data_IF_861751961484
#
_entry.id   IF_861751961484
#
_cell.length_a   1.000
_cell.length_b   1.000
_cell.length_c   1.000
_cell.angle_alpha   90.00
_cell.angle_beta   90.00
_cell.angle_gamma   90.00
#
_symmetry.space_group_name_H-M   'P 1'
#
loop_
_entity.id
_entity.type
_entity.pdbx_description
1 polymer ?
#
# COMPACT_ATOMS: atom_id res chain seq x y z
N UNK A 1 12.10 -6.50 -2.28
CA UNK A 1 11.17 -5.23 -1.64
C UNK A 1 10.58 -5.09 -3.07
N UNK A 2 9.47 -4.52 -3.11
CA UNK A 2 8.39 -4.12 -4.45
C UNK A 2 8.87 -2.36 -4.02
N UNK A 3 8.74 -1.83 -5.09
CA UNK A 3 8.30 -0.51 -5.14
C UNK A 3 7.27 -0.15 -4.65
N UNK A 4 6.80 1.45 -4.33
CA UNK A 4 5.99 1.88 -4.54
C UNK A 4 4.82 1.82 -4.99
N UNK A 5 3.31 1.00 -4.83
CA UNK A 5 2.12 0.79 -5.72
C UNK A 5 1.31 1.78 -4.79
N UNK A 6 0.47 1.78 -6.10
CA UNK A 6 -1.75 2.18 -5.51
C UNK A 6 -2.36 1.14 -6.41
N UNK A 7 -3.67 0.77 -5.82
CA UNK A 7 -5.24 0.27 -6.22
C UNK A 7 -5.20 1.13 -7.87
N UNK A 8 -5.21 0.14 -8.91
CA UNK A 8 -5.69 0.37 -10.27
C UNK A 8 -7.29 1.10 -10.45
N UNK A 9 -8.00 0.73 -9.55
CA UNK A 9 -9.39 1.24 -8.97
C UNK A 9 -9.49 2.57 -8.45
N UNK A 10 -8.87 2.86 -7.64
CA UNK A 10 -8.33 4.10 -6.66
C UNK A 10 -9.03 3.63 -5.25
N UNK A 11 -9.09 1.94 -5.15
CA UNK A 11 -9.56 1.35 -3.80
C UNK A 11 -8.68 2.11 -2.62
N UNK A 12 -8.94 2.36 -1.48
CA UNK A 12 -7.80 2.18 -0.09
C UNK A 12 -7.94 0.71 0.59
N UNK A 13 -8.06 0.37 0.09
CA UNK A 13 -8.27 -1.56 0.01
C UNK A 13 -7.10 -2.33 -0.78
N UNK A 14 -6.93 -2.20 -1.88
CA UNK A 14 -6.26 -2.81 -2.75
C UNK A 14 -4.51 -3.46 -2.62
N UNK A 15 -3.89 -2.73 -1.62
CA UNK A 15 -2.51 -3.33 -1.15
C UNK A 15 -2.99 -4.66 -0.28
N UNK A 16 -4.00 -4.97 0.19
CA UNK A 16 -4.46 -5.97 0.81
C UNK A 16 -5.16 -7.42 -0.21
N UNK A 17 -4.90 -7.14 -1.43
CA UNK A 17 -5.25 -8.19 -2.19
C UNK A 17 -4.20 -8.50 -2.66
N UNK A 18 -3.93 -10.02 -2.62
CA UNK A 18 -2.74 -10.79 -2.50
C UNK A 18 -2.60 -10.66 -4.07
N UNK A 19 -3.72 -10.73 -4.94
CA UNK A 19 -2.97 -10.75 -6.32
C UNK A 19 -2.53 -9.32 -6.70
N UNK A 20 -1.28 -9.33 -7.40
CA UNK A 20 -1.26 -8.08 -8.16
C UNK A 20 -0.92 -7.69 -8.94
N UNK A 21 -2.13 -7.96 -9.80
CA UNK A 21 -2.69 -7.71 -10.99
C UNK A 21 -3.64 -6.13 -10.69
N UNK A 22 -4.04 -6.01 -9.87
CA UNK A 22 -4.35 -4.17 -9.03
C UNK A 22 -3.79 -3.63 -9.08
N UNK A 23 -2.36 -3.66 -9.15
CA UNK A 23 -1.44 -3.02 -8.33
C UNK A 23 -0.74 -1.58 -9.98
N UNK A 24 -0.87 -0.37 -9.48
CA UNK A 24 -0.34 0.06 -10.25
C UNK A 24 1.22 0.79 -10.00
N UNK A 25 1.71 1.23 -10.31
CA UNK A 25 3.44 1.28 -9.96
C UNK A 25 3.21 2.81 -9.59
N UNK A 26 4.34 3.64 -8.41
CA UNK A 26 3.86 4.69 -7.88
C UNK A 26 3.13 4.96 -6.76
N UNK A 27 3.48 5.79 -5.96
CA UNK A 27 2.39 6.54 -4.75
C UNK A 27 1.24 6.83 -5.64
N UNK A 28 -0.28 6.41 -4.91
CA UNK A 28 -1.82 6.91 -5.36
C UNK A 28 -1.51 8.25 -5.95
N UNK A 29 -2.10 8.64 -7.03
CA UNK A 29 -1.82 10.38 -7.95
C UNK A 29 -2.11 11.43 -7.37
N UNK A 30 -3.66 11.17 -6.18
CA UNK A 30 -3.53 11.92 -5.35
C UNK A 30 -3.11 12.07 -4.11
N UNK A 31 -2.29 11.37 -3.71
CA UNK A 31 -1.34 11.42 -3.28
C UNK A 31 -2.46 11.30 -1.20
N UNK A 32 -3.45 10.86 -1.53
CA UNK A 32 -4.38 10.07 -0.31
C UNK A 32 -3.67 9.61 0.51
N UNK A 33 -3.66 9.76 1.83
CA UNK A 33 -3.56 9.08 3.13
C UNK A 33 -4.18 7.62 3.11
N UNK A 34 -3.90 6.29 3.35
CA UNK A 34 -4.08 5.11 3.57
C UNK A 34 -3.76 4.65 2.12
N UNK A 35 -3.66 5.51 0.83
CA UNK A 35 -3.53 4.75 -0.68
C UNK A 35 -2.14 4.44 -1.53
N UNK A 36 -1.31 4.35 -1.01
CA UNK A 36 0.30 4.03 -1.02
C UNK A 36 0.34 2.94 -0.61
N UNK A 37 0.95 1.89 -0.86
CA UNK A 37 1.83 0.90 -0.52
C UNK A 37 3.22 0.56 -0.81
N UNK A 38 4.32 -0.79 0.10
CA UNK A 38 4.99 -1.51 -0.57
C UNK A 38 5.00 -2.31 0.39
N UNK A 39 5.86 -3.42 -0.73
CA UNK A 39 5.84 -4.71 0.25
C UNK A 39 6.82 -5.44 0.29
N UNK A 40 7.47 -6.17 1.51
CA UNK A 40 8.88 -7.03 1.37
C UNK A 40 8.57 -8.44 1.56
N UNK A 41 9.27 -9.41 1.98
CA UNK A 41 9.24 -10.47 2.69
C UNK A 41 11.06 -10.86 3.79
N UNK A 42 10.45 -10.80 4.86
CA UNK A 42 11.76 -10.72 5.61
C UNK A 42 12.41 -12.32 5.43
N UNK A 43 13.99 -12.45 6.10
CA UNK A 43 14.69 -13.62 5.89
C UNK A 43 14.19 -14.80 6.60
N UNK A 44 13.10 -14.91 7.77
CA UNK A 44 11.97 -16.06 8.04
C UNK A 44 11.04 -16.23 6.70
N UNK A 45 10.67 -15.54 5.54
CA UNK A 45 10.09 -15.75 4.53
C UNK A 45 8.32 -15.67 4.78
N UNK A 46 8.44 -14.49 6.08
CA UNK A 46 7.02 -13.77 6.22
C UNK A 46 6.96 -12.05 5.32
N UNK A 47 5.56 -12.01 4.53
CA UNK A 47 5.33 -11.22 3.71
C UNK A 47 4.67 -9.69 4.23
N UNK A 48 5.70 -8.90 4.47
CA UNK A 48 4.95 -7.15 5.11
C UNK A 48 4.13 -6.63 4.17
N UNK A 49 3.53 -6.10 4.17
CA UNK A 49 2.59 -5.10 3.45
C UNK A 49 3.02 -3.65 4.68
N UNK A 50 3.01 -3.05 3.64
CA UNK A 50 3.37 -1.21 4.35
C UNK A 50 2.42 -0.48 3.65
N UNK A 51 1.56 0.49 4.02
CA UNK A 51 1.00 1.57 4.15
C UNK A 51 1.58 2.78 4.39
N UNK A 52 1.53 3.72 3.48
CA UNK A 52 1.74 5.18 3.63
C UNK A 52 0.23 6.06 4.48
N UNK A 53 1.11 6.83 5.39
CA UNK A 53 0.01 7.63 6.16
C UNK A 53 0.74 8.82 6.04
N UNK A 54 0.05 9.66 5.21
CA UNK A 54 0.34 11.23 4.99
C UNK A 54 -0.57 12.12 6.11
N UNK A 55 -2.09 11.47 6.90
CA UNK A 55 -2.72 12.10 7.27
C UNK A 55 -3.41 11.26 8.27
N UNK A 56 -3.26 11.38 9.88
CA UNK A 56 -3.61 10.04 10.70
C UNK A 56 -5.19 10.19 10.83
N UNK A 57 -6.28 9.85 11.00
CA UNK A 57 -7.38 9.92 11.16
C UNK A 57 -7.56 10.19 12.64
N UNK A 58 -8.42 11.13 12.83
CA UNK A 58 -8.98 11.13 14.27
C UNK A 58 -9.18 10.06 15.07
N UNK A 59 -8.34 10.51 16.19
CA UNK A 59 -8.27 8.48 17.48
C UNK A 59 -7.57 8.24 17.40
N UNK A 60 -6.45 8.04 16.16
CA UNK A 60 -4.99 6.88 16.13
C UNK A 60 -3.92 7.64 16.70
N UNK A 61 -3.61 6.97 17.82
CA UNK A 61 -2.30 8.14 17.99
C UNK A 61 -1.14 6.58 18.17
#
# INVERSE_FOLDING_TARGET
MSEVFHDVGGSLGGGFIADTAARAPGPDPERRSYASYASFKDPDGNGWLLQELTERLPGRV
#
